data_IF_266876338130
#
_entry.id   IF_266876338130
#
_cell.length_a   1.000
_cell.length_b   1.000
_cell.length_c   1.000
_cell.angle_alpha   90.00
_cell.angle_beta   90.00
_cell.angle_gamma   90.00
#
_symmetry.space_group_name_H-M   'P 1'
#
loop_
_entity.id
_entity.type
_entity.pdbx_description
1 polymer ?
#
# COMPACT_ATOMS: atom_id res chain seq x y z
N UNK A 1 -10.12 -13.69 22.97
CA UNK A 1 -10.98 -13.05 22.07
C UNK A 1 -10.88 -13.73 20.81
N UNK A 2 -11.17 -14.80 20.19
CA UNK A 2 -10.37 -15.53 18.71
C UNK A 2 -11.35 -14.70 17.47
N UNK A 3 -10.62 -13.39 16.65
CA UNK A 3 -10.99 -12.81 15.55
C UNK A 3 -10.50 -14.11 14.43
N UNK A 4 -11.86 -14.87 14.04
CA UNK A 4 -11.81 -15.80 12.96
C UNK A 4 -11.67 -14.37 11.77
N UNK A 5 -10.48 -14.15 11.09
CA UNK A 5 -10.34 -13.44 10.02
C UNK A 5 -11.00 -14.58 8.92
N UNK A 6 -12.26 -14.61 8.49
CA UNK A 6 -12.87 -15.34 7.22
C UNK A 6 -12.25 -14.86 5.77
N UNK A 7 -11.73 -16.31 5.35
CA UNK A 7 -11.08 -15.84 4.25
C UNK A 7 -11.56 -15.11 3.01
N UNK A 8 -10.40 -13.81 3.07
CA UNK A 8 -10.43 -13.47 2.01
C UNK A 8 -10.28 -14.08 0.54
N UNK A 9 -11.05 -15.41 0.29
CA UNK A 9 -10.73 -16.35 -1.16
C UNK A 9 -11.84 -16.02 -1.73
N UNK A 10 -11.98 -14.89 -2.70
CA UNK A 10 -12.92 -15.23 -3.55
C UNK A 10 -13.10 -13.63 -4.17
N UNK A 11 -12.06 -12.80 -4.31
CA UNK A 11 -12.57 -11.35 -5.06
C UNK A 11 -12.13 -11.47 -6.57
N UNK A 12 -12.66 -12.58 -7.57
CA UNK A 12 -12.06 -12.50 -8.44
C UNK A 12 -12.39 -11.17 -9.40
N UNK A 13 -11.01 -10.72 -9.65
CA UNK A 13 -11.26 -9.35 -10.17
C UNK A 13 -11.57 -9.14 -11.81
N UNK A 14 -12.71 -9.33 -11.82
CA UNK A 14 -13.49 -8.92 -13.65
C UNK A 14 -14.81 -8.20 -12.66
N UNK A 15 -13.90 -7.22 -12.02
CA UNK A 15 -15.25 -5.71 -11.86
C UNK A 15 -14.73 -4.66 -13.44
N UNK A 16 -16.00 -4.71 -13.70
CA UNK A 16 -15.39 -3.02 -14.46
C UNK A 16 -14.71 -2.09 -14.25
N UNK A 17 -14.92 -1.41 -15.28
CA UNK A 17 -14.09 0.44 -15.16
C UNK A 17 -15.40 1.24 -14.16
N UNK A 18 -16.64 0.96 -13.96
CA UNK A 18 -17.23 1.83 -13.15
C UNK A 18 -16.75 1.10 -11.75
N UNK A 19 -16.88 0.02 -11.56
CA UNK A 19 -16.83 -0.67 -9.91
C UNK A 19 -15.21 -0.36 -9.63
N UNK A 20 -14.11 -0.01 -10.55
CA UNK A 20 -12.59 0.15 -9.84
C UNK A 20 -13.04 1.67 -9.41
N UNK A 21 -13.69 2.38 -10.56
CA UNK A 21 -13.84 4.13 -9.90
C UNK A 21 -14.35 4.66 -8.43
N UNK A 22 -15.72 3.76 -8.59
CA UNK A 22 -16.44 3.73 -6.91
C UNK A 22 -15.50 3.18 -5.95
N UNK A 23 -14.93 2.38 -6.34
CA UNK A 23 -13.91 1.68 -4.87
C UNK A 23 -12.90 2.88 -5.05
N UNK A 24 -12.33 3.45 -5.81
CA UNK A 24 -10.79 4.13 -5.93
C UNK A 24 -11.83 6.00 -5.12
N UNK A 25 -12.88 6.09 -5.45
CA UNK A 25 -13.76 6.82 -4.43
C UNK A 25 -14.58 7.11 -3.13
N UNK A 26 -14.50 5.64 -3.29
CA UNK A 26 -15.23 5.50 -1.39
C UNK A 26 -13.54 5.18 -0.77
N UNK A 27 -12.60 4.67 -1.11
CA UNK A 27 -11.27 4.69 -0.26
C UNK A 27 -10.68 6.60 -0.28
N UNK A 28 -11.00 7.39 -1.06
CA UNK A 28 -10.70 8.47 -0.46
C UNK A 28 -11.25 9.07 0.43
N UNK A 29 -12.81 8.48 0.50
CA UNK A 29 -12.99 9.46 1.58
C UNK A 29 -13.26 8.33 3.03
N UNK A 30 -12.57 7.00 3.03
CA UNK A 30 -12.59 6.42 4.25
C UNK A 30 -12.19 7.01 5.27
N UNK A 31 -12.71 7.26 6.67
CA UNK A 31 -12.61 7.68 7.70
C UNK A 31 -12.79 6.13 8.99
N UNK A 32 -11.67 6.09 9.51
CA UNK A 32 -11.53 5.01 10.31
C UNK A 32 -12.55 5.48 11.45
N UNK A 33 -13.25 4.81 11.76
CA UNK A 33 -14.50 4.70 12.51
C UNK A 33 -13.65 4.56 14.48
N UNK A 34 -12.18 4.20 14.55
CA UNK A 34 -11.45 3.25 15.45
C UNK A 34 -9.93 3.87 14.76
N UNK A 35 -9.27 4.42 15.92
CA UNK A 35 -7.98 4.60 15.71
C UNK A 35 -6.63 3.37 15.49
N UNK A 36 -7.49 2.41 16.01
CA UNK A 36 -6.62 1.16 16.28
C UNK A 36 -7.14 0.23 15.25
N UNK A 37 -7.50 0.24 14.52
CA UNK A 37 -8.10 -0.23 12.98
C UNK A 37 -8.09 0.66 11.98
N UNK A 38 -8.06 1.83 12.50
CA UNK A 38 -7.60 2.37 11.05
C UNK A 38 -6.22 1.72 10.20
N UNK A 39 -6.84 2.01 8.66
CA UNK A 39 -5.25 2.00 7.72
C UNK A 39 -5.34 3.66 7.13
N UNK A 40 -4.65 4.17 7.58
CA UNK A 40 -4.34 5.54 6.82
C UNK A 40 -3.67 5.36 5.69
N UNK A 41 -2.79 4.67 5.24
CA UNK A 41 -2.92 4.12 4.06
C UNK A 41 -3.21 3.06 2.96
N UNK A 42 -4.74 3.29 3.35
CA UNK A 42 -6.03 2.45 2.40
C UNK A 42 -6.04 2.92 1.25
N UNK A 43 -6.34 4.19 1.07
CA UNK A 43 -6.41 5.11 -0.18
C UNK A 43 -5.14 4.61 -1.57
N UNK A 44 -4.02 5.33 -0.86
CA UNK A 44 -2.80 4.56 -1.99
C UNK A 44 -2.61 3.24 -2.29
N UNK A 45 -2.69 2.33 -1.26
CA UNK A 45 -3.01 1.12 -1.30
C UNK A 45 -3.60 0.35 -1.90
N UNK A 46 -5.12 0.87 -2.12
CA UNK A 46 -6.06 0.54 -3.09
C UNK A 46 -6.08 1.13 -4.88
N UNK A 47 -5.58 2.69 -4.55
CA UNK A 47 -4.89 3.23 -5.85
C UNK A 47 -4.07 2.51 -6.08
N UNK A 48 -3.19 1.94 -5.92
CA UNK A 48 -2.18 0.91 -6.58
C UNK A 48 -2.19 -0.15 -6.69
N UNK A 49 -3.17 -1.04 -6.28
CA UNK A 49 -4.18 -2.18 -6.83
C UNK A 49 -4.97 -1.99 -8.19
N UNK A 50 -5.54 -1.05 -8.38
CA UNK A 50 -6.68 -0.69 -9.29
C UNK A 50 -6.04 -0.19 -10.56
N UNK A 51 -4.28 0.74 -9.96
CA UNK A 51 -4.13 1.64 -11.44
C UNK A 51 -2.86 0.65 -12.28
N UNK A 52 -2.11 -0.25 -11.17
CA UNK A 52 -1.18 -0.91 -11.97
C UNK A 52 -1.48 -2.32 -12.26
N UNK A 53 -2.77 -3.19 -11.73
CA UNK A 53 -3.36 -4.46 -11.87
C UNK A 53 -2.62 -5.07 -11.21
N UNK A 54 -1.79 -4.85 -9.94
CA UNK A 54 -0.90 -5.98 -9.26
C UNK A 54 -2.22 -7.05 -8.78
N UNK A 55 -1.42 -8.52 -8.41
CA UNK A 55 -2.15 -9.28 -7.35
C UNK A 55 -2.27 -8.46 -6.25
N UNK A 56 -3.09 -8.57 -5.73
CA UNK A 56 -2.95 -8.65 -3.94
C UNK A 56 -1.74 -9.23 -3.24
N UNK A 57 -1.01 -10.03 -3.69
CA UNK A 57 0.35 -10.04 -2.53
C UNK A 57 1.63 -9.98 -3.31
N UNK A 58 1.40 -9.30 -4.58
CA UNK A 58 2.39 -8.64 -5.49
C UNK A 58 2.33 -7.07 -4.78
N UNK A 59 1.41 -6.33 -4.54
CA UNK A 59 0.63 -4.92 -3.88
C UNK A 59 1.40 -5.16 -2.80
N UNK A 60 1.21 -5.60 -1.96
CA UNK A 60 0.77 -5.86 -0.42
C UNK A 60 2.73 -6.16 -0.15
N UNK A 61 3.41 -6.69 -1.01
CA UNK A 61 5.03 -7.06 -1.04
C UNK A 61 5.60 -6.04 -1.47
N UNK A 62 5.40 -4.96 -2.11
CA UNK A 62 5.92 -3.98 -2.67
C UNK A 62 6.74 -3.34 -1.60
N UNK A 63 8.10 -2.51 -1.63
CA UNK A 63 8.59 -2.04 -0.93
C UNK A 63 8.81 -0.62 -1.26
N UNK A 64 9.16 0.23 -0.78
CA UNK A 64 9.59 1.71 -1.43
C UNK A 64 9.73 2.01 -1.94
N UNK A 65 10.94 1.04 -2.20
CA UNK A 65 12.49 1.19 -3.01
C UNK A 65 11.77 0.36 -4.02
N UNK A 66 11.01 -0.12 -4.60
CA UNK A 66 10.20 -1.08 -5.33
C UNK A 66 9.77 0.01 -6.90
N UNK A 67 9.26 1.73 -6.18
CA UNK A 67 8.38 2.51 -6.63
C UNK A 67 9.78 3.33 -6.86
N UNK A 68 9.78 3.63 -8.40
CA UNK A 68 10.24 5.19 -8.88
C UNK A 68 9.77 5.76 -9.29
N UNK A 69 9.67 7.03 -8.63
CA UNK A 69 9.13 8.13 -9.03
C UNK A 69 9.30 9.48 -9.91
N UNK A 70 10.91 9.10 -10.29
CA UNK A 70 11.78 9.38 -11.18
C UNK A 70 11.42 8.78 -12.32
N UNK A 71 11.83 7.67 -12.02
CA UNK A 71 12.12 6.81 -13.85
C UNK A 71 10.11 6.29 -14.12
N UNK A 72 9.07 7.09 -13.39
CA UNK A 72 7.88 6.69 -13.19
C UNK A 72 7.27 5.19 -13.43
N UNK A 73 8.18 4.63 -12.89
CA UNK A 73 8.23 2.80 -12.99
C UNK A 73 7.62 2.10 -11.61
N UNK A 74 6.80 0.96 -11.82
CA UNK A 74 6.82 0.31 -10.49
C UNK A 74 7.54 -1.25 -10.63
N UNK A 75 8.30 -1.59 -9.99
CA UNK A 75 9.10 -2.66 -10.21
C UNK A 75 8.57 -4.02 -9.36
N UNK A 76 8.13 -4.95 -10.17
CA UNK A 76 7.23 -6.01 -8.67
C UNK A 76 8.41 -7.36 -9.30
N UNK A 77 9.80 -7.15 -8.11
CA UNK A 77 10.40 -8.27 -7.61
C UNK A 77 9.99 -9.14 -6.44
N UNK A 78 10.62 -10.55 -6.06
CA UNK A 78 10.65 -11.42 -5.38
C UNK A 78 11.23 -10.64 -4.13
N UNK A 79 10.51 -10.63 -3.30
CA UNK A 79 11.28 -9.69 -1.60
C UNK A 79 11.03 -10.71 -0.69
N UNK A 80 11.57 -10.95 0.79
CA UNK A 80 11.84 -11.35 1.57
C UNK A 80 10.27 -11.68 2.28
N UNK A 81 9.92 -11.10 2.20
CA UNK A 81 8.21 -10.81 2.75
C UNK A 81 7.16 -11.99 1.57
N UNK A 82 7.83 -12.06 0.47
CA UNK A 82 7.27 -13.31 -1.02
C UNK A 82 8.41 -13.84 -1.85
N UNK A 83 8.67 -14.96 -1.28
CA UNK A 83 9.10 -16.11 -2.55
C UNK A 83 7.78 -16.19 -3.67
N UNK A 84 8.35 -15.86 -4.51
CA UNK A 84 7.32 -15.94 -6.07
C UNK A 84 7.62 -17.37 -6.69
N UNK A 85 6.01 -17.74 -6.70
CA UNK A 85 6.30 -19.65 -7.80
C UNK A 85 7.98 -19.67 -8.23
N UNK A 86 7.90 -18.52 -9.18
CA UNK A 86 8.96 -18.77 -10.38
C UNK A 86 9.68 -17.44 -10.23
N UNK A 87 11.05 -17.38 -10.75
CA UNK A 87 11.97 -16.44 -10.60
C UNK A 87 12.13 -15.47 -11.66
N UNK A 88 11.23 -15.71 -12.69
CA UNK A 88 10.66 -15.12 -14.19
C UNK A 88 9.56 -14.56 -14.37
N UNK A 89 9.07 -14.00 -12.83
CA UNK A 89 8.06 -12.88 -13.22
C UNK A 89 8.34 -11.72 -12.77
N UNK A 90 9.42 -11.00 -12.71
CA UNK A 90 9.81 -9.86 -12.90
C UNK A 90 9.33 -8.80 -13.79
N UNK A 91 8.39 -7.84 -13.70
CA UNK A 91 7.71 -7.15 -14.23
C UNK A 91 8.01 -5.59 -13.67
N UNK A 92 8.33 -4.77 -15.19
CA UNK A 92 8.25 -3.54 -14.58
C UNK A 92 7.07 -2.64 -15.73
N UNK A 93 5.92 -2.16 -14.78
CA UNK A 93 5.11 -1.17 -14.84
C UNK A 93 5.05 -0.29 -14.85
N UNK A 94 4.64 1.00 -16.00
CA UNK A 94 4.69 2.21 -15.95
C UNK A 94 3.45 2.96 -15.44
N UNK A 95 4.20 3.70 -14.42
CA UNK A 95 3.66 4.51 -13.35
C UNK A 95 2.52 5.36 -13.78
N UNK A 96 1.21 5.03 -13.59
CA UNK A 96 0.08 6.40 -13.88
C UNK A 96 -0.02 7.39 -13.31
N UNK A 97 0.12 8.76 -14.32
CA UNK A 97 -0.05 10.02 -13.99
C UNK A 97 -0.54 10.31 -12.60
N UNK A 98 -2.25 9.62 -12.35
CA UNK A 98 -2.85 9.77 -11.11
C UNK A 98 -2.73 8.91 -10.25
N UNK A 99 -1.60 7.61 -9.97
CA UNK A 99 -1.23 6.94 -8.87
C UNK A 99 0.37 7.91 -8.78
N UNK A 100 0.98 8.68 -9.43
CA UNK A 100 2.16 9.38 -9.14
C UNK A 100 1.40 10.65 -8.05
N UNK A 101 0.63 10.94 -8.60
CA UNK A 101 0.04 12.01 -8.04
C UNK A 101 -0.12 11.80 -5.90
N UNK A 102 -0.83 10.40 -6.20
CA UNK A 102 -1.39 10.03 -5.10
C UNK A 102 -0.13 9.50 -3.93
N UNK A 103 0.86 9.09 -5.26
CA UNK A 103 2.19 8.61 -4.29
C UNK A 103 2.83 10.01 -3.61
N UNK A 104 3.07 11.31 -4.32
CA UNK A 104 4.18 12.30 -4.15
C UNK A 104 3.39 12.58 -2.47
N UNK A 105 2.30 12.54 -2.30
CA UNK A 105 1.37 13.33 -1.27
C UNK A 105 1.84 11.94 0.15
N UNK A 106 1.77 10.57 -0.33
CA UNK A 106 1.55 9.87 0.13
C UNK A 106 3.10 9.36 1.14
N UNK A 107 4.29 9.69 0.38
CA UNK A 107 5.38 9.13 0.71
C UNK A 107 6.36 10.09 2.55
N UNK A 108 5.58 11.69 1.66
CA UNK A 108 5.99 12.28 3.11
C UNK A 108 4.49 12.35 3.99
N UNK A 109 4.04 12.08 3.78
CA UNK A 109 2.98 11.50 4.66
C UNK A 109 3.21 10.39 5.74
N UNK A 110 3.59 9.12 4.62
CA UNK A 110 4.33 7.93 6.12
C UNK A 110 5.36 8.64 6.54
N UNK A 111 6.54 9.11 6.33
CA UNK A 111 7.55 9.54 6.65
C UNK A 111 7.48 10.36 8.02
N UNK A 112 6.75 11.71 8.12
CA UNK A 112 6.13 12.14 9.42
C UNK A 112 5.06 11.18 10.23
N UNK A 113 4.28 10.32 9.94
CA UNK A 113 3.53 8.83 10.61
C UNK A 113 5.41 8.15 11.40
N UNK A 114 5.63 7.54 10.25
CA UNK A 114 7.08 6.94 11.17
C UNK A 114 7.94 7.94 12.20
N UNK A 115 8.02 9.12 11.86
CA UNK A 115 8.91 10.21 12.77
C UNK A 115 8.09 10.09 14.18
N UNK A 116 6.50 10.59 14.02
CA UNK A 116 5.40 10.86 14.94
C UNK A 116 5.25 9.49 15.87
N UNK A 117 5.32 8.10 15.24
CA UNK A 117 5.29 7.10 16.26
C UNK A 117 6.91 6.89 16.71
N UNK A 118 7.80 7.27 16.23
CA UNK A 118 9.53 7.32 16.84
C UNK A 118 9.59 8.04 17.71
N UNK A 119 9.11 9.62 17.75
CA UNK A 119 9.46 10.07 18.68
C UNK A 119 7.90 10.27 19.96
N UNK A 120 7.19 9.44 19.59
CA UNK A 120 5.97 9.07 20.84
C UNK A 120 6.63 7.56 21.51
N UNK A 121 7.68 7.01 21.08
CA UNK A 121 8.23 6.06 21.26
C UNK A 121 9.07 6.01 22.01
N UNK A 122 10.13 7.47 21.97
CA UNK A 122 11.40 7.93 22.51
C UNK A 122 10.82 8.66 24.08
N UNK A 123 9.83 9.21 24.10
CA UNK A 123 9.31 9.61 24.66
C UNK A 123 8.67 9.32 25.56
N UNK A 124 8.28 7.99 25.09
CA UNK A 124 7.26 6.69 26.22
C UNK A 124 8.24 6.19 26.75
N UNK A 125 9.60 5.55 26.28
CA UNK A 125 10.31 4.94 27.03
C UNK A 125 12.57 5.75 27.27
N UNK A 126 12.02 7.27 27.61
CA UNK A 126 13.23 7.88 28.22
C UNK A 126 14.28 7.81 27.85
N UNK A 127 14.65 7.56 26.55
CA UNK A 127 16.38 6.67 26.21
C UNK A 127 16.36 7.12 24.76
N UNK A 128 16.98 8.61 24.28
CA UNK A 128 18.15 8.68 23.68
C UNK A 128 18.78 7.62 23.29
N UNK A 129 18.65 6.75 22.50
CA UNK A 129 19.48 5.71 20.94
C UNK A 129 19.37 6.79 20.27
N UNK A 130 20.13 8.03 19.55
CA UNK A 130 20.71 7.75 18.39
C UNK A 130 22.46 7.04 18.46
#
# INVERSE_FOLDING_TARGET
MRVRIRRFSKLRLARGVPEAAQLLDAAKHYEPKRDDLGMPFAYPLIATMLLTGGRRDEVLGLEVDDVSLERKTVTFRPNRWRRLKTKRSHRVVPLWPQLERILRVYFPERERMVEARCSSLRSARGRRLC
#
